data_IF_398676702542
#
_entry.id   IF_398676702542
#
_cell.length_a   1.000
_cell.length_b   1.000
_cell.length_c   1.000
_cell.angle_alpha   90.00
_cell.angle_beta   90.00
_cell.angle_gamma   90.00
#
_symmetry.space_group_name_H-M   'P 1'
#
loop_
_entity.id
_entity.type
_entity.pdbx_description
1 polymer ?
#
# COMPACT_ATOMS: atom_id res chain seq x y z
N UNK A 1 -73.48 14.48 44.49
CA UNK A 1 -74.86 14.09 45.13
C UNK A 1 -75.83 14.43 43.38
N UNK A 2 -76.10 13.60 42.67
CA UNK A 2 -77.06 14.14 41.29
C UNK A 2 -76.27 14.35 40.12
N UNK A 3 -76.52 13.83 39.20
CA UNK A 3 -77.39 13.41 38.63
C UNK A 3 -76.88 12.46 37.45
N UNK A 4 -77.60 11.34 36.99
CA UNK A 4 -77.64 10.72 35.65
C UNK A 4 -78.37 11.35 34.70
N UNK A 5 -77.97 10.87 33.13
CA UNK A 5 -79.16 10.64 32.24
C UNK A 5 -78.53 9.68 31.39
N UNK A 6 -79.39 8.54 31.12
CA UNK A 6 -79.43 7.74 30.48
C UNK A 6 -80.56 8.24 28.85
N UNK A 7 -79.47 7.80 28.01
CA UNK A 7 -80.26 7.68 26.58
C UNK A 7 -79.77 6.22 26.05
N UNK A 8 -80.17 5.38 25.60
CA UNK A 8 -79.61 4.08 24.50
C UNK A 8 -81.28 4.14 23.57
N UNK A 9 -80.91 3.83 21.95
CA UNK A 9 -81.60 2.66 21.34
C UNK A 9 -80.30 2.12 20.78
N UNK A 10 -79.84 1.25 20.80
CA UNK A 10 -80.88 -0.04 19.96
C UNK A 10 -80.71 -0.33 18.52
N UNK A 11 -79.74 -0.60 18.07
CA UNK A 11 -79.48 -1.65 16.38
C UNK A 11 -78.64 -0.97 15.61
N UNK A 12 -77.52 -1.80 15.13
CA UNK A 12 -76.96 -1.79 13.60
C UNK A 12 -76.09 -2.80 13.16
N UNK A 13 -76.63 -4.10 12.90
CA UNK A 13 -75.95 -5.29 12.79
C UNK A 13 -75.24 -4.57 11.40
N UNK A 14 -74.84 -5.11 11.13
CA UNK A 14 -74.12 -6.00 9.68
C UNK A 14 -73.04 -4.29 8.51
N UNK A 15 -72.01 -4.42 8.69
CA UNK A 15 -71.06 -5.02 7.49
C UNK A 15 -69.57 -4.85 8.10
N UNK A 16 -68.90 -6.22 7.39
CA UNK A 16 -67.76 -6.59 7.01
C UNK A 16 -67.06 -5.34 6.14
N UNK A 17 -66.32 -4.91 6.37
CA UNK A 17 -65.44 -4.11 5.49
C UNK A 17 -64.20 -4.49 5.84
N UNK A 18 -64.12 -5.56 4.42
CA UNK A 18 -62.15 -6.26 5.03
C UNK A 18 -61.20 -5.18 5.59
N UNK A 19 -60.43 -5.62 6.43
CA UNK A 19 -58.90 -4.65 6.98
C UNK A 19 -57.75 -4.82 5.46
N UNK A 20 -57.80 -3.76 5.07
CA UNK A 20 -56.05 -3.70 4.87
C UNK A 20 -55.96 -3.01 6.18
N UNK A 21 -55.15 -3.78 6.60
CA UNK A 21 -53.89 -3.54 7.66
C UNK A 21 -53.12 -2.52 6.95
N UNK A 22 -52.80 -1.59 7.00
CA UNK A 22 -51.64 -0.61 6.28
C UNK A 22 -50.44 -1.12 6.33
N UNK A 23 -50.06 -2.57 5.84
CA UNK A 23 -48.61 -3.04 5.83
C UNK A 23 -47.70 -2.20 4.97
N UNK A 24 -47.47 -0.62 5.23
CA UNK A 24 -46.71 0.32 4.88
C UNK A 24 -46.01 1.08 5.23
N UNK A 25 -44.26 -0.20 5.83
CA UNK A 25 -43.26 0.17 6.11
C UNK A 25 -43.00 -0.89 6.99
N UNK A 26 -42.46 -1.80 5.94
CA UNK A 26 -42.19 -3.26 6.14
C UNK A 26 -41.65 -4.02 4.93
N UNK A 27 -41.65 -3.35 3.74
CA UNK A 27 -41.07 -3.89 1.93
C UNK A 27 -40.16 -3.09 1.51
N UNK A 28 -39.66 -2.02 2.24
CA UNK A 28 -38.56 -0.97 1.63
C UNK A 28 -37.23 -1.45 2.00
N UNK A 29 -36.86 -2.73 1.24
CA UNK A 29 -35.02 -3.52 1.38
C UNK A 29 -34.23 -1.73 1.78
N UNK A 30 -33.52 -2.09 2.53
CA UNK A 30 -32.34 -1.08 2.96
C UNK A 30 -31.97 -0.22 1.72
N UNK A 31 -31.46 1.30 2.30
CA UNK A 31 -31.42 2.10 1.33
C UNK A 31 -29.78 1.73 1.40
N UNK A 32 -29.44 2.41 -0.25
CA UNK A 32 -27.90 2.31 -0.54
C UNK A 32 -27.15 3.03 0.88
N UNK A 33 -27.70 4.08 1.08
CA UNK A 33 -26.60 4.75 2.33
C UNK A 33 -26.25 3.74 3.90
N UNK A 34 -27.40 3.28 4.01
CA UNK A 34 -27.64 1.96 4.82
C UNK A 34 -26.26 1.01 4.75
N UNK A 35 -26.41 0.29 3.69
CA UNK A 35 -25.67 -0.33 3.07
C UNK A 35 -24.14 0.00 3.22
N UNK A 36 -23.57 1.09 2.80
CA UNK A 36 -22.61 1.41 2.74
C UNK A 36 -22.06 1.90 3.78
N UNK A 37 -22.85 2.45 4.66
CA UNK A 37 -22.35 2.59 6.15
C UNK A 37 -22.26 1.49 7.01
N UNK A 38 -22.80 0.34 6.78
CA UNK A 38 -22.88 -0.75 6.92
C UNK A 38 -21.26 -1.49 6.80
N UNK A 39 -21.52 -1.73 5.36
CA UNK A 39 -20.01 -1.82 5.25
C UNK A 39 -18.56 -1.15 6.38
N UNK A 40 -18.75 0.05 5.70
CA UNK A 40 -17.61 0.58 6.45
C UNK A 40 -17.65 0.63 7.97
N UNK A 41 -18.80 0.47 8.78
CA UNK A 41 -18.69 -0.38 9.62
C UNK A 41 -17.64 -1.54 10.50
N UNK A 42 -17.70 -2.16 9.38
CA UNK A 42 -17.14 -3.43 9.31
C UNK A 42 -15.75 -3.58 8.75
N UNK A 43 -15.42 -2.47 8.24
CA UNK A 43 -14.09 -2.04 7.78
C UNK A 43 -13.40 -1.93 8.75
N UNK A 44 -14.04 -0.89 9.56
CA UNK A 44 -13.37 -0.39 10.63
C UNK A 44 -13.22 -1.09 11.70
N UNK A 45 -13.84 -2.43 12.19
CA UNK A 45 -13.89 -3.41 13.03
C UNK A 45 -12.17 -3.94 11.97
N UNK A 46 -12.42 -4.60 10.97
CA UNK A 46 -11.05 -5.28 10.42
C UNK A 46 -10.28 -4.40 10.47
N UNK A 47 -10.02 -3.58 9.98
CA UNK A 47 -8.95 -2.04 10.69
C UNK A 47 -8.57 -2.32 12.15
N UNK A 48 -9.13 -2.49 12.58
CA UNK A 48 -8.78 -2.32 14.40
C UNK A 48 -8.52 -4.02 14.69
N UNK A 49 -8.41 -5.09 13.90
CA UNK A 49 -8.25 -6.14 13.87
C UNK A 49 -9.54 -7.37 14.51
N UNK A 50 -10.26 -7.12 13.86
CA UNK A 50 -11.41 -8.32 14.05
C UNK A 50 -11.56 -9.33 12.71
N UNK A 51 -10.69 -9.58 12.48
CA UNK A 51 -10.11 -10.42 11.09
C UNK A 51 -11.30 -11.54 10.92
N UNK A 52 -12.32 -11.69 11.89
CA UNK A 52 -13.53 -12.83 12.15
C UNK A 52 -14.58 -12.21 10.66
N UNK A 53 -14.46 -10.60 10.94
CA UNK A 53 -15.41 -9.86 9.84
C UNK A 53 -15.46 -9.80 8.69
N UNK A 54 -14.43 -10.63 7.88
CA UNK A 54 -14.33 -10.24 6.48
C UNK A 54 -15.07 -11.00 6.01
N UNK A 55 -15.71 -12.18 6.31
CA UNK A 55 -16.84 -13.11 5.47
C UNK A 55 -18.05 -11.64 5.60
N UNK A 56 -18.25 -10.51 6.32
CA UNK A 56 -19.69 -10.25 6.51
C UNK A 56 -18.99 -9.08 5.43
N UNK A 57 -17.53 -8.51 5.53
CA UNK A 57 -17.13 -7.57 4.51
C UNK A 57 -17.76 -7.59 3.64
N UNK A 58 -17.05 -8.83 2.81
CA UNK A 58 -17.71 -9.50 1.29
C UNK A 58 -19.07 -9.53 1.13
N UNK A 59 -19.62 -10.19 1.93
CA UNK A 59 -21.07 -10.06 1.64
C UNK A 59 -21.65 -8.42 1.80
N UNK A 60 -21.71 -7.87 2.90
CA UNK A 60 -21.94 -6.28 2.34
C UNK A 60 -21.49 -5.40 1.15
N UNK A 61 -20.41 -5.80 0.61
CA UNK A 61 -20.05 -5.40 -0.56
C UNK A 61 -20.89 -5.94 -1.62
N UNK A 62 -21.15 -7.02 -1.67
CA UNK A 62 -22.14 -7.73 -2.78
C UNK A 62 -23.45 -7.24 -2.69
N UNK A 63 -23.98 -6.76 -1.35
CA UNK A 63 -25.32 -6.13 -1.44
C UNK A 63 -25.44 -4.66 -1.29
N UNK A 64 -24.70 -4.16 -0.98
CA UNK A 64 -24.11 -2.19 -1.75
C UNK A 64 -24.11 -2.50 -3.13
N UNK A 65 -23.23 -3.57 -3.57
CA UNK A 65 -23.17 -2.94 -5.18
C UNK A 65 -24.32 -3.27 -5.43
N UNK A 66 -24.90 -4.56 -5.68
CA UNK A 66 -26.36 -4.66 -6.06
C UNK A 66 -27.17 -3.88 -5.79
N UNK A 67 -27.58 -3.15 -4.31
CA UNK A 67 -28.68 -1.92 -4.32
C UNK A 67 -27.85 -0.72 -4.93
N UNK A 68 -26.86 -0.40 -5.09
CA UNK A 68 -26.59 0.73 -5.69
C UNK A 68 -26.60 0.58 -7.55
N UNK A 69 -26.30 -0.53 -8.18
CA UNK A 69 -26.62 -0.67 -9.06
C UNK A 69 -28.01 -0.76 -9.58
N UNK A 70 -29.08 -0.98 -8.46
CA UNK A 70 -30.46 -1.01 -9.23
C UNK A 70 -31.52 0.15 -8.78
N UNK A 71 -30.03 0.82 -8.07
CA UNK A 71 -30.76 2.50 -7.20
C UNK A 71 -31.44 3.60 -8.36
N UNK A 72 -32.42 3.85 -8.86
CA UNK A 72 -33.18 4.73 -9.51
C UNK A 72 -32.92 6.37 -9.39
N UNK A 73 -33.57 7.33 -10.40
CA UNK A 73 -33.69 8.79 -9.91
C UNK A 73 -34.09 8.71 -8.23
N UNK A 74 -35.28 8.73 -8.18
CA UNK A 74 -35.87 8.77 -6.47
C UNK A 74 -35.00 8.62 -5.89
N UNK A 75 -34.35 6.95 -5.94
CA UNK A 75 -33.43 6.84 -4.30
C UNK A 75 -32.14 8.71 -4.73
N UNK A 76 -32.09 8.61 -5.53
CA UNK A 76 -31.02 9.79 -5.58
C UNK A 76 -31.45 11.02 -5.45
N UNK A 77 -32.64 11.40 -4.92
CA UNK A 77 -33.55 12.62 -4.52
C UNK A 77 -32.34 12.72 -2.81
N UNK A 78 -32.42 11.38 -2.16
CA UNK A 78 -31.60 11.91 -0.72
C UNK A 78 -30.01 11.74 -0.93
N UNK A 79 -29.14 12.80 -1.33
CA UNK A 79 -27.98 13.40 -1.35
C UNK A 79 -27.13 12.04 -0.67
N UNK A 80 -27.51 11.26 0.32
CA UNK A 80 -27.07 10.50 1.18
C UNK A 80 -26.75 9.21 -0.08
N UNK A 81 -27.76 8.71 -0.32
CA UNK A 81 -27.38 7.86 -1.16
C UNK A 81 -26.24 7.93 -2.47
N UNK A 82 -26.30 8.95 -2.61
CA UNK A 82 -25.59 9.72 -4.24
C UNK A 82 -23.90 10.19 -3.40
N UNK A 83 -23.75 10.13 -2.25
CA UNK A 83 -22.62 10.07 -1.58
C UNK A 83 -22.37 8.73 -1.03
N UNK A 84 -23.11 7.88 -0.54
CA UNK A 84 -22.17 6.68 -0.21
C UNK A 84 -22.27 5.78 -1.48
N UNK A 85 -23.14 6.23 -2.85
CA UNK A 85 -22.06 5.38 -4.22
C UNK A 85 -20.71 5.79 -4.55
N UNK A 86 -20.13 7.56 -4.23
CA UNK A 86 -18.53 7.22 -4.24
C UNK A 86 -18.32 7.21 -3.42
N UNK A 87 -18.12 7.54 -1.69
CA UNK A 87 -17.93 6.00 -0.60
C UNK A 87 -17.18 4.90 -1.21
N UNK A 88 -18.64 4.21 -1.75
CA UNK A 88 -18.09 2.77 -1.98
C UNK A 88 -17.36 2.79 -3.34
N UNK A 89 -17.27 3.66 -4.20
CA UNK A 89 -16.36 3.60 -5.10
C UNK A 89 -14.80 3.66 -4.52
N UNK A 90 -14.54 4.41 -3.90
CA UNK A 90 -13.08 5.03 -3.39
C UNK A 90 -12.90 4.02 -1.70
N UNK A 91 -13.66 3.13 -1.42
CA UNK A 91 -13.67 1.99 -0.44
C UNK A 91 -13.25 0.61 -1.80
N UNK A 92 -13.00 0.88 -2.79
CA UNK A 92 -12.97 -0.58 -3.68
C UNK A 92 -14.04 -0.85 -4.32
N UNK A 93 -15.31 -0.27 -3.97
CA UNK A 93 -16.19 -1.11 -4.95
C UNK A 93 -15.89 -0.66 -6.57
N UNK A 94 -17.27 -1.49 -7.34
CA UNK A 94 -17.33 -2.04 -8.35
C UNK A 94 -17.14 -0.62 -9.30
N UNK A 95 -16.48 -0.21 -10.02
CA UNK A 95 -16.25 0.76 -10.94
C UNK A 95 -17.74 1.04 -11.88
N UNK A 96 -17.89 0.08 -12.46
CA UNK A 96 -19.18 -0.10 -13.27
C UNK A 96 -20.32 0.24 -12.66
N UNK A 97 -20.16 -0.25 -11.70
CA UNK A 97 -21.61 0.14 -10.82
C UNK A 97 -21.71 1.59 -10.85
N UNK A 98 -20.73 1.99 -10.32
CA UNK A 98 -20.90 3.74 -9.96
C UNK A 98 -20.37 4.78 -11.20
N UNK A 99 -19.70 4.16 -12.08
CA UNK A 99 -20.67 4.73 -13.52
C UNK A 99 -21.97 4.51 -13.79
N UNK A 100 -22.37 3.44 -13.93
CA UNK A 100 -23.53 3.38 -14.10
C UNK A 100 -25.03 4.28 -13.63
N UNK A 101 -24.45 4.06 -11.89
CA UNK A 101 -25.05 4.79 -10.65
C UNK A 101 -25.10 6.19 -11.20
N UNK A 102 -24.10 7.14 -11.31
CA UNK A 102 -23.66 8.19 -11.53
C UNK A 102 -24.63 8.78 -12.58
N UNK A 103 -24.62 7.93 -13.89
CA UNK A 103 -25.96 8.44 -14.90
C UNK A 103 -26.89 8.96 -14.25
N UNK A 104 -27.29 8.48 -13.27
CA UNK A 104 -29.07 8.50 -13.09
C UNK A 104 -29.01 9.38 -11.51
N UNK A 105 -28.12 9.59 -10.71
CA UNK A 105 -27.82 9.97 -9.56
C UNK A 105 -27.88 11.26 -9.16
N UNK A 106 -27.51 12.40 -10.08
CA UNK A 106 -27.26 13.74 -10.04
C UNK A 106 -27.08 14.54 -10.84
N UNK A 107 -27.35 15.74 -11.29
CA UNK A 107 -27.04 16.81 -12.40
C UNK A 107 -26.81 18.10 -11.83
N UNK A 108 -26.29 18.23 -10.87
CA UNK A 108 -25.43 19.80 -10.26
C UNK A 108 -24.14 19.64 -10.96
N UNK A 109 -23.38 20.62 -10.99
CA UNK A 109 -21.67 20.26 -11.11
C UNK A 109 -20.64 19.88 -11.06
N UNK A 110 -21.18 20.56 -9.52
CA UNK A 110 -19.79 20.03 -8.67
C UNK A 110 -19.81 18.41 -8.13
N UNK A 111 -21.38 18.16 -8.15
CA UNK A 111 -21.26 16.06 -8.02
C UNK A 111 -21.39 15.61 -8.85
N UNK A 112 -21.10 16.18 -10.35
CA UNK A 112 -20.66 15.27 -11.36
C UNK A 112 -18.92 15.49 -11.70
N UNK A 113 -18.76 16.99 -10.94
CA UNK A 113 -16.75 17.06 -11.20
C UNK A 113 -16.34 15.90 -10.43
N UNK A 114 -17.17 15.50 -9.19
CA UNK A 114 -16.37 14.98 -8.15
C UNK A 114 -16.80 13.07 -8.49
N UNK A 115 -17.51 13.07 -9.07
CA UNK A 115 -18.35 11.83 -9.73
C UNK A 115 -17.14 11.62 -11.31
N UNK A 116 -16.66 12.16 -11.69
CA UNK A 116 -15.99 12.20 -12.63
C UNK A 116 -14.55 11.33 -11.95
N UNK A 117 -13.69 12.36 -11.39
CA UNK A 117 -12.79 12.30 -10.53
C UNK A 117 -12.69 10.99 -10.19
N UNK A 118 -13.86 10.22 -9.19
CA UNK A 118 -13.34 8.98 -8.24
C UNK A 118 -13.41 8.06 -9.81
N UNK A 119 -14.50 8.47 -10.72
CA UNK A 119 -14.31 7.12 -11.77
C UNK A 119 -13.20 7.23 -12.59
N UNK A 120 -12.40 8.08 -12.39
CA UNK A 120 -11.18 8.39 -13.31
C UNK A 120 -10.47 7.71 -12.30
N UNK A 121 -10.05 7.99 -11.05
CA UNK A 121 -9.67 7.17 -10.01
C UNK A 121 -9.62 5.64 -10.11
N UNK A 122 -10.68 5.20 -10.02
CA UNK A 122 -11.25 3.75 -10.25
C UNK A 122 -10.90 3.07 -11.53
N UNK A 123 -10.55 3.85 -12.43
CA UNK A 123 -10.30 3.23 -13.69
C UNK A 123 -8.85 3.82 -14.07
N UNK A 124 -7.87 3.57 -13.16
CA UNK A 124 -6.46 3.55 -13.43
C UNK A 124 -5.96 5.07 -14.15
N UNK A 125 -6.83 6.10 -14.08
CA UNK A 125 -6.46 6.97 -14.98
C UNK A 125 -6.08 8.44 -13.63
N UNK A 126 -4.55 8.33 -13.24
CA UNK A 126 -4.43 9.28 -11.92
C UNK A 126 -4.59 10.84 -12.75
N UNK A 127 -3.82 11.00 -13.92
CA UNK A 127 -3.96 12.32 -14.59
C UNK A 127 -5.11 13.05 -14.72
N UNK A 128 -6.01 12.79 -15.22
CA UNK A 128 -7.57 13.21 -15.45
C UNK A 128 -8.53 12.83 -13.70
N UNK A 129 -8.13 12.25 -13.00
CA UNK A 129 -8.79 12.13 -11.82
C UNK A 129 -8.06 13.35 -10.77
N UNK A 130 -6.55 13.59 -10.96
CA UNK A 130 -6.05 14.85 -10.51
C UNK A 130 -6.62 15.80 -10.59
N UNK A 131 -7.15 16.20 -12.44
CA UNK A 131 -7.66 17.05 -12.75
C UNK A 131 -8.81 17.77 -12.28
N UNK A 132 -9.43 16.45 -12.14
CA UNK A 132 -11.03 16.94 -11.89
C UNK A 132 -11.44 17.15 -10.62
N UNK A 133 -10.48 16.23 -9.53
CA UNK A 133 -10.69 16.53 -7.90
C UNK A 133 -9.71 17.73 -7.30
N UNK A 134 -8.87 18.17 -8.11
CA UNK A 134 -8.10 19.34 -7.88
C UNK A 134 -8.69 20.34 -7.47
N UNK A 135 -10.16 20.85 -7.79
CA UNK A 135 -11.37 22.03 -7.24
C UNK A 135 -11.52 22.00 -6.18
N UNK A 136 -11.78 20.65 -5.68
CA UNK A 136 -12.79 20.08 -4.73
C UNK A 136 -12.03 20.03 -3.10
N UNK A 137 -12.39 20.92 -2.12
CA UNK A 137 -12.08 20.38 -0.66
C UNK A 137 -12.66 19.49 -0.01
N UNK A 138 -11.64 18.48 0.22
CA UNK A 138 -12.08 18.06 1.10
C UNK A 138 -13.03 18.23 2.47
N UNK A 139 -12.85 19.25 3.22
CA UNK A 139 -13.18 19.93 4.12
C UNK A 139 -14.39 20.60 4.22
N UNK A 140 -14.83 21.03 2.89
CA UNK A 140 -15.81 21.70 2.68
C UNK A 140 -17.17 20.74 2.35
N UNK A 141 -16.75 19.61 2.32
CA UNK A 141 -17.55 18.43 1.70
C UNK A 141 -18.27 17.88 3.44
N UNK A 142 -19.48 17.20 3.45
CA UNK A 142 -19.95 16.29 4.74
C UNK A 142 -18.30 15.24 4.87
N UNK A 143 -18.19 15.15 6.30
CA UNK A 143 -17.00 14.18 7.10
C UNK A 143 -16.71 12.77 6.51
N UNK A 144 -17.98 12.44 6.30
CA UNK A 144 -18.09 10.36 5.66
C UNK A 144 -17.54 10.63 4.22
N UNK A 145 -17.73 11.66 3.27
CA UNK A 145 -17.38 11.46 2.09
C UNK A 145 -15.75 12.51 2.04
N UNK A 146 -15.36 13.59 2.30
CA UNK A 146 -14.70 14.80 2.73
C UNK A 146 -13.24 13.15 3.12
N UNK A 147 -13.35 12.74 3.65
CA UNK A 147 -12.47 11.84 4.26
C UNK A 147 -11.89 11.00 3.60
N UNK A 148 -12.65 10.15 2.29
CA UNK A 148 -12.55 9.48 1.34
C UNK A 148 -11.60 10.14 0.45
N UNK A 149 -12.19 11.44 -0.35
CA UNK A 149 -11.59 12.01 -1.17
C UNK A 149 -10.08 12.29 -0.87
N UNK A 150 -9.90 12.91 0.41
CA UNK A 150 -8.63 13.72 1.23
C UNK A 150 -7.58 12.05 1.01
N UNK A 151 -8.20 10.90 1.45
CA UNK A 151 -7.13 9.78 1.44
C UNK A 151 -7.11 9.73 -0.14
N UNK A 152 -7.84 9.68 -1.07
CA UNK A 152 -7.63 9.73 -2.82
C UNK A 152 -6.98 10.77 -2.71
N UNK A 153 -7.02 11.87 -3.22
CA UNK A 153 -6.15 12.58 -3.32
C UNK A 153 -4.74 12.58 -2.67
N UNK A 154 -4.56 12.19 -1.26
CA UNK A 154 -3.08 12.48 -0.91
C UNK A 154 -2.48 11.28 -1.55
N UNK A 155 -3.14 10.22 -1.87
CA UNK A 155 -2.54 9.08 -2.83
C UNK A 155 -2.27 9.23 -3.99
N UNK A 156 -3.02 10.22 -4.82
CA UNK A 156 -3.04 10.51 -5.97
C UNK A 156 -1.47 11.54 -6.31
N UNK A 157 -1.33 11.99 -5.18
CA UNK A 157 -0.36 13.43 -5.20
C UNK A 157 1.26 12.55 -4.74
N UNK A 158 1.11 11.37 -4.11
CA UNK A 158 2.52 11.17 -3.21
C UNK A 158 3.70 10.99 -3.92
N UNK A 159 3.16 10.62 -4.93
CA UNK A 159 4.67 10.79 -6.09
C UNK A 159 5.11 12.10 -6.31
N UNK A 160 4.12 13.06 -6.98
CA UNK A 160 4.80 14.38 -7.42
C UNK A 160 4.76 15.76 -6.42
N UNK A 161 3.86 14.98 -5.36
CA UNK A 161 3.36 16.60 -4.88
C UNK A 161 3.28 15.87 -3.26
N UNK A 162 4.80 14.83 -2.72
CA UNK A 162 4.02 14.48 -1.59
C UNK A 162 4.00 15.70 -0.11
N UNK A 163 4.36 17.06 -0.30
CA UNK A 163 4.39 17.64 0.84
C UNK A 163 2.76 18.06 0.68
N UNK A 164 1.84 18.03 -0.51
CA UNK A 164 0.64 18.29 -0.61
C UNK A 164 -0.38 16.92 -0.02
N UNK A 165 -0.07 15.73 -0.48
CA UNK A 165 -0.22 14.36 -0.40
C UNK A 165 -0.34 14.46 1.16
N UNK A 166 0.97 14.72 2.28
CA UNK A 166 0.75 14.42 3.60
C UNK A 166 0.15 15.63 4.17
N UNK A 167 -0.44 16.75 3.81
CA UNK A 167 -1.33 17.87 4.12
C UNK A 167 -2.80 17.46 3.93
N UNK A 168 -3.42 16.22 2.54
CA UNK A 168 -4.45 15.83 2.66
C UNK A 168 -4.46 14.46 2.87
N UNK A 169 -3.39 13.82 3.92
CA UNK A 169 -3.73 12.58 4.35
C UNK A 169 -3.94 13.43 5.82
N UNK A 170 -3.89 14.22 6.37
CA UNK A 170 -3.89 14.83 7.72
C UNK A 170 -5.23 14.94 7.95
N UNK A 171 -5.93 15.72 6.57
CA UNK A 171 -7.29 15.66 6.52
C UNK A 171 -8.21 14.54 6.61
N UNK A 172 -7.77 13.29 5.98
CA UNK A 172 -8.37 12.30 6.09
C UNK A 172 -8.60 11.88 7.45
N UNK A 173 -7.36 11.95 8.11
CA UNK A 173 -7.58 12.04 9.64
C UNK A 173 -8.03 12.10 10.79
N UNK A 174 -8.41 13.75 10.23
CA UNK A 174 -8.98 14.63 11.33
C UNK A 174 -10.73 14.06 10.69
N UNK A 175 -10.92 13.97 9.55
CA UNK A 175 -12.44 13.89 9.54
C UNK A 175 -12.56 12.44 9.36
N UNK A 176 -11.83 11.22 9.80
CA UNK A 176 -12.26 9.87 9.80
C UNK A 176 -11.66 9.17 11.26
N UNK A 177 -11.16 9.27 12.06
CA UNK A 177 -10.28 9.15 13.07
C UNK A 177 -11.03 7.65 13.74
N UNK A 178 -10.07 6.85 14.08
CA UNK A 178 -10.55 5.30 14.49
C UNK A 178 -11.10 4.48 13.05
N UNK A 179 -10.84 4.99 11.98
CA UNK A 179 -11.49 4.05 11.19
C UNK A 179 -10.60 3.53 10.04
N UNK A 180 -10.64 3.10 9.10
CA UNK A 180 -10.28 2.13 7.79
C UNK A 180 -9.18 3.44 7.23
N UNK A 181 -10.10 4.48 7.00
CA UNK A 181 -9.41 5.59 6.32
C UNK A 181 -7.99 6.19 7.20
N UNK A 182 -7.81 6.40 8.67
CA UNK A 182 -6.98 6.92 9.30
C UNK A 182 -6.27 5.88 9.46
N UNK A 183 -6.24 4.85 9.74
CA UNK A 183 -5.37 3.34 9.24
C UNK A 183 -4.63 3.57 8.01
N UNK A 184 -5.17 3.54 6.75
CA UNK A 184 -4.52 3.96 5.16
C UNK A 184 -3.57 5.43 5.12
N UNK A 185 -4.38 6.26 5.50
CA UNK A 185 -3.56 7.40 5.75
C UNK A 185 -2.54 7.64 6.54
N UNK A 186 -2.43 6.83 7.64
CA UNK A 186 -0.98 6.51 8.57
C UNK A 186 -0.09 6.21 7.77
N UNK A 187 -0.66 5.05 7.64
CA UNK A 187 0.44 3.50 6.72
C UNK A 187 1.10 4.40 5.66
N UNK A 188 0.23 5.36 4.82
CA UNK A 188 1.02 6.13 3.68
C UNK A 188 1.61 7.50 3.74
N UNK A 189 1.37 7.87 4.91
CA UNK A 189 2.24 8.81 5.63
C UNK A 189 3.78 8.30 5.92
N UNK A 190 3.67 7.60 6.36
CA UNK A 190 5.24 6.55 6.77
C UNK A 190 5.91 6.71 6.00
N UNK A 191 5.82 6.21 4.49
CA UNK A 191 6.32 6.00 3.51
C UNK A 191 6.83 7.44 2.91
N UNK A 192 5.62 8.23 2.99
CA UNK A 192 5.65 9.46 1.93
C UNK A 192 6.64 10.32 3.25
N UNK A 193 6.94 9.86 4.41
CA UNK A 193 7.46 11.40 4.93
C UNK A 193 9.11 10.87 5.29
N UNK A 194 9.51 9.51 4.90
CA UNK A 194 10.46 8.77 4.58
C UNK A 194 11.04 9.47 3.41
N UNK A 195 10.43 9.45 2.40
CA UNK A 195 10.90 9.99 0.96
C UNK A 195 10.98 11.56 0.98
N UNK A 196 10.70 11.76 1.83
CA UNK A 196 11.02 12.99 1.70
C UNK A 196 12.24 13.68 3.61
N UNK A 197 12.22 12.83 3.65
CA UNK A 197 13.48 12.80 5.41
C UNK A 197 12.74 13.33 6.62
N UNK A 198 11.40 13.26 6.42
CA UNK A 198 10.47 14.31 7.51
C UNK A 198 10.56 12.91 8.87
N UNK A 199 11.27 12.77 9.30
CA UNK A 199 12.14 12.40 10.24
C UNK A 199 10.85 12.66 12.05
N UNK A 200 10.36 13.42 12.13
CA UNK A 200 9.44 13.89 13.15
C UNK A 200 7.86 13.31 12.77
N UNK A 201 7.86 13.76 11.40
CA UNK A 201 6.36 13.33 10.96
C UNK A 201 6.52 11.75 10.91
N UNK A 202 7.49 10.86 10.55
CA UNK A 202 7.68 9.60 10.37
C UNK A 202 7.19 8.76 11.83
N UNK A 203 8.25 9.58 12.96
CA UNK A 203 8.00 9.32 14.04
C UNK A 203 6.41 8.98 14.78
N UNK A 204 5.96 10.53 14.50
CA UNK A 204 4.32 10.41 14.51
C UNK A 204 3.48 9.61 14.46
N UNK A 205 3.53 9.56 12.88
CA UNK A 205 2.52 8.89 12.02
C UNK A 205 3.15 6.97 13.04
N UNK A 206 3.89 6.78 12.39
CA UNK A 206 4.08 5.25 13.35
C UNK A 206 3.82 5.05 14.48
N UNK A 207 4.05 6.22 15.75
CA UNK A 207 3.99 5.89 16.94
C UNK A 207 2.05 5.63 16.82
N UNK A 208 1.20 6.44 15.93
CA UNK A 208 -0.27 6.70 15.97
C UNK A 208 -0.95 4.98 15.46
N UNK A 209 -0.15 4.82 14.38
CA UNK A 209 -0.44 3.67 13.52
C UNK A 209 -0.22 2.45 14.71
N UNK A 210 1.35 2.60 15.72
CA UNK A 210 1.11 1.05 16.45
C UNK A 210 0.22 1.37 17.52
N UNK A 211 -0.21 2.47 18.25
CA UNK A 211 -0.96 2.79 19.71
C UNK A 211 -2.33 1.75 18.91
N UNK A 212 -2.99 1.64 17.76
CA UNK A 212 -4.60 1.38 17.10
C UNK A 212 -4.45 0.54 16.42
N UNK A 213 -3.71 0.20 15.30
CA UNK A 213 -3.62 -0.43 14.13
C UNK A 213 -2.54 -1.48 13.93
N UNK A 214 -2.19 -2.20 15.09
CA UNK A 214 -0.97 -3.25 15.42
C UNK A 214 -1.69 -4.41 14.77
N UNK A 215 -3.22 -4.63 15.02
CA UNK A 215 -4.33 -5.97 14.48
C UNK A 215 -4.69 -5.73 12.92
N UNK A 216 -4.31 -4.47 12.16
CA UNK A 216 -4.92 -4.62 11.02
C UNK A 216 -4.45 -5.62 10.04
N UNK A 217 -5.03 -6.01 8.99
CA UNK A 217 -4.89 -7.04 8.30
C UNK A 217 -3.09 -6.03 7.66
N UNK A 218 -3.10 -4.89 7.14
CA UNK A 218 -2.24 -3.93 6.54
C UNK A 218 -1.08 -4.35 7.35
N UNK A 219 -1.24 -4.80 9.04
CA UNK A 219 -0.14 -4.47 9.44
C UNK A 219 1.69 -4.53 8.90
N UNK A 220 1.21 -6.16 8.16
CA UNK A 220 3.15 -6.41 7.35
C UNK A 220 3.14 -5.37 6.49
N UNK A 221 2.22 -4.35 5.85
CA UNK A 221 3.24 -3.19 5.13
C UNK A 221 3.25 -1.96 5.94
N UNK A 222 2.48 -2.01 6.86
CA UNK A 222 3.47 -0.87 8.10
C UNK A 222 4.71 -1.23 8.37
N UNK A 223 4.86 -2.33 8.86
CA UNK A 223 6.22 -3.04 9.35
C UNK A 223 7.40 -3.00 8.85
N UNK A 224 6.90 -3.44 7.34
CA UNK A 224 7.90 -3.15 6.09
C UNK A 224 8.32 -1.56 5.77
N UNK A 225 7.25 -0.94 5.83
CA UNK A 225 7.68 0.86 5.53
C UNK A 225 8.15 1.27 6.85
N UNK A 226 7.98 0.79 7.88
CA UNK A 226 8.81 0.79 9.46
C UNK A 226 10.33 0.59 9.40
N UNK A 227 10.53 -0.34 9.43
CA UNK A 227 11.66 -1.09 8.85
C UNK A 227 12.58 -0.23 7.98
N UNK A 228 11.88 0.16 6.71
CA UNK A 228 12.76 0.52 5.91
C UNK A 228 12.90 2.09 6.02
N UNK A 229 11.53 2.22 7.17
CA UNK A 229 12.26 4.53 7.00
C UNK A 229 13.18 4.16 8.70
N UNK A 230 13.04 3.66 9.51
CA UNK A 230 13.91 3.10 10.44
C UNK A 230 15.61 3.44 10.20
N UNK A 231 16.00 2.71 9.23
CA UNK A 231 17.51 2.21 8.36
C UNK A 231 17.22 3.91 7.35
N UNK A 232 16.35 4.25 6.69
CA UNK A 232 16.43 5.76 5.98
C UNK A 232 16.91 7.19 6.70
N UNK A 233 16.05 6.73 8.04
CA UNK A 233 16.14 7.85 8.90
C UNK A 233 17.08 7.57 10.03
N UNK A 234 17.81 6.53 10.23
CA UNK A 234 18.76 6.19 11.37
C UNK A 234 19.81 7.20 11.94
N UNK A 235 19.87 8.25 10.94
CA UNK A 235 21.07 9.60 11.94
C UNK A 235 20.08 10.69 12.24
N UNK A 236 18.37 10.97 11.88
CA UNK A 236 17.55 11.62 12.27
C UNK A 236 16.58 10.92 13.25
N UNK A 237 16.39 9.95 13.79
CA UNK A 237 15.36 9.06 14.61
C UNK A 237 16.58 8.47 15.91
N UNK A 238 16.35 9.14 16.62
CA UNK A 238 17.12 8.56 18.09
C UNK A 238 16.89 7.44 18.38
N UNK A 239 17.46 6.34 19.14
CA UNK A 239 17.38 4.93 19.35
C UNK A 239 16.32 4.86 20.85
N UNK A 240 15.94 5.71 21.72
CA UNK A 240 15.10 6.12 22.78
C UNK A 240 13.87 6.23 21.30
N UNK A 241 13.43 7.79 20.71
CA UNK A 241 12.33 7.53 19.73
C UNK A 241 12.03 5.82 19.80
N UNK A 242 12.81 5.19 19.06
CA UNK A 242 12.49 3.87 18.22
C UNK A 242 11.84 3.04 19.51
N UNK A 243 12.74 3.03 20.20
CA UNK A 243 12.24 2.30 21.92
C UNK A 243 11.08 2.57 21.89
N UNK A 244 10.55 3.72 22.35
CA UNK A 244 9.13 4.22 22.41
C UNK A 244 8.16 3.67 21.69
N UNK A 245 8.13 3.85 20.51
CA UNK A 245 6.97 3.75 19.37
C UNK A 245 7.04 1.88 19.28
N UNK A 246 8.47 1.25 19.46
CA UNK A 246 8.05 -0.20 19.78
C UNK A 246 7.77 -1.06 20.92
N UNK A 247 7.87 -0.13 22.06
CA UNK A 247 7.29 -0.53 23.37
C UNK A 247 6.08 -0.68 23.61
N UNK A 248 5.43 -0.44 22.19
CA UNK A 248 4.00 -0.11 22.50
C UNK A 248 3.45 -1.30 21.86
N UNK A 249 4.08 -2.11 20.77
CA UNK A 249 3.97 -3.65 20.14
C UNK A 249 3.94 -4.84 21.52
N UNK A 250 2.79 -5.54 21.19
CA UNK A 250 3.72 -6.90 21.80
C UNK A 250 4.75 -7.45 21.76
N UNK A 251 5.65 -8.06 22.44
CA UNK A 251 6.63 -8.37 22.75
C UNK A 251 7.63 -9.60 21.60
N UNK A 252 6.50 -10.28 21.19
CA UNK A 252 6.83 -11.06 19.78
C UNK A 252 7.08 -9.86 18.78
N UNK A 253 5.90 -9.31 18.19
CA UNK A 253 6.08 -8.22 17.36
C UNK A 253 7.46 -7.13 17.48
N UNK A 254 7.58 -6.57 18.66
CA UNK A 254 8.44 -5.67 19.24
C UNK A 254 10.02 -6.73 18.86
N UNK A 255 10.02 -8.01 18.96
CA UNK A 255 11.24 -8.37 19.03
C UNK A 255 11.39 -9.15 17.09
N UNK A 256 10.42 -9.12 16.58
CA UNK A 256 10.20 -9.39 14.88
C UNK A 256 10.53 -8.16 14.80
N UNK A 257 10.55 -6.98 14.75
CA UNK A 257 10.88 -5.47 14.26
C UNK A 257 12.42 -5.44 14.57
N UNK A 258 13.04 -5.56 16.02
CA UNK A 258 14.46 -5.48 15.61
C UNK A 258 15.05 -6.29 15.30
N UNK A 259 14.67 -7.90 14.84
CA UNK A 259 15.80 -8.62 14.47
C UNK A 259 15.53 -8.05 12.99
N UNK A 260 14.57 -8.07 12.32
CA UNK A 260 14.31 -7.44 10.81
C UNK A 260 15.14 -6.10 10.85
N UNK A 261 15.23 -5.09 11.65
CA UNK A 261 16.55 -3.72 11.76
C UNK A 261 17.39 -4.18 11.61
N UNK A 262 17.78 -4.81 12.71
CA UNK A 262 19.37 -5.76 13.09
C UNK A 262 19.59 -6.15 11.98
N UNK A 263 19.13 -6.85 10.82
CA UNK A 263 19.54 -7.70 9.76
C UNK A 263 19.34 -6.73 8.41
N UNK A 264 18.79 -6.06 8.63
CA UNK A 264 19.33 -4.56 7.70
C UNK A 264 20.33 -3.65 7.79
N UNK A 265 20.16 -3.22 8.66
CA UNK A 265 21.41 -2.15 9.63
C UNK A 265 22.68 -2.99 9.17
N UNK A 266 23.03 -4.29 9.62
CA UNK A 266 24.06 -5.05 9.31
C UNK A 266 24.71 -5.22 8.29
N UNK A 267 23.64 -5.46 7.12
CA UNK A 267 23.95 -5.52 5.44
C UNK A 267 24.39 -4.11 4.95
N UNK A 268 23.53 -3.10 5.60
CA UNK A 268 24.02 -1.90 5.16
C UNK A 268 25.16 -1.50 6.07
N UNK A 269 25.63 -1.82 6.74
CA UNK A 269 26.66 -1.42 8.02
C UNK A 269 26.66 -0.22 8.44
N UNK A 270 25.28 -0.41 8.97
CA UNK A 270 25.10 0.57 10.19
C UNK A 270 25.17 -0.05 11.32
N UNK A 271 26.83 -0.08 12.26
CA UNK A 271 26.70 -0.84 13.11
C UNK A 271 26.20 -0.64 14.49
N UNK A 272 26.11 0.80 14.71
CA UNK A 272 25.37 1.07 16.14
C UNK A 272 23.97 0.52 16.33
N UNK A 273 23.13 1.01 14.98
CA UNK A 273 21.90 0.68 15.32
C UNK A 273 21.78 -0.93 15.02
N UNK A 274 22.38 -1.80 14.12
CA UNK A 274 22.70 -2.99 14.39
C UNK A 274 22.29 -3.82 15.22
N UNK A 275 23.82 -3.65 16.34
CA UNK A 275 24.06 -3.58 17.81
C UNK A 275 23.15 -3.46 18.61
N UNK A 276 22.44 -2.31 18.57
CA UNK A 276 21.33 -1.50 19.24
C UNK A 276 20.32 -2.74 18.89
N UNK A 277 19.63 -3.06 17.56
CA UNK A 277 18.47 -3.41 17.30
C UNK A 277 18.65 -4.83 17.87
N UNK A 278 19.77 -5.86 17.79
CA UNK A 278 19.77 -7.11 18.15
C UNK A 278 20.05 -7.51 19.56
N UNK A 279 20.58 -5.96 20.48
CA UNK A 279 20.61 -6.58 21.47
C UNK A 279 19.07 -6.42 22.45
N UNK A 280 18.12 -5.20 22.11
CA UNK A 280 17.06 -5.26 22.11
C UNK A 280 16.45 -6.50 22.02
N UNK A 281 16.37 -6.85 20.45
CA UNK A 281 15.76 -8.49 20.27
C UNK A 281 16.26 -9.39 21.32
N UNK A 282 17.67 -9.87 21.77
CA UNK A 282 18.15 -10.53 22.70
C UNK A 282 17.55 -10.55 24.14
N UNK A 283 17.27 -9.31 25.08
CA UNK A 283 16.70 -9.00 25.89
C UNK A 283 15.18 -9.22 25.83
N UNK A 284 14.83 -9.33 25.13
CA UNK A 284 13.27 -8.94 25.03
C UNK A 284 12.46 -8.51 25.91
N UNK A 285 11.03 -8.19 26.15
CA UNK A 285 10.72 -7.76 27.07
C UNK A 285 9.90 -8.81 27.97
N UNK A 286 9.38 -9.92 27.94
CA UNK A 286 8.61 -11.21 28.41
C UNK A 286 9.74 -11.96 29.55
N UNK A 287 11.16 -11.47 29.63
CA UNK A 287 11.80 -12.02 30.54
C UNK A 287 11.91 -13.67 30.23
N UNK A 288 11.72 -13.65 29.20
CA UNK A 288 12.09 -15.02 28.62
C UNK A 288 13.15 -14.55 27.85
N UNK A 289 14.24 -14.11 28.21
CA UNK A 289 15.82 -14.09 27.46
C UNK A 289 16.23 -14.82 26.68
N UNK A 290 15.68 -14.64 25.40
CA UNK A 290 16.36 -15.36 24.37
C UNK A 290 17.49 -15.45 23.84
N UNK A 291 18.34 -15.49 25.27
CA UNK A 291 20.07 -14.84 24.93
C UNK A 291 20.80 -16.06 24.05
N UNK A 292 19.72 -16.87 23.73
CA UNK A 292 20.37 -18.00 22.58
C UNK A 292 19.46 -17.96 20.87
N UNK A 293 18.86 -17.05 20.97
CA UNK A 293 18.43 -16.26 19.22
C UNK A 293 19.58 -16.37 18.34
N UNK A 294 19.89 -17.10 17.69
CA UNK A 294 21.34 -16.96 16.63
C UNK A 294 20.72 -15.89 15.82
N UNK A 295 20.30 -15.76 15.16
CA UNK A 295 19.84 -15.00 14.06
C UNK A 295 20.07 -13.12 15.00
N UNK A 296 19.76 -13.02 16.51
CA UNK A 296 20.16 -11.90 17.36
C UNK A 296 21.84 -12.11 17.49
N UNK A 297 22.37 -13.18 17.50
CA UNK A 297 23.95 -13.29 17.71
C UNK A 297 24.77 -13.06 16.23
N UNK A 298 24.33 -13.20 15.37
CA UNK A 298 24.46 -13.26 13.98
C UNK A 298 24.39 -11.56 13.58
N UNK A 299 23.55 -11.20 13.65
CA UNK A 299 23.80 -9.43 12.93
C UNK A 299 24.46 -9.16 14.20
N UNK A 300 23.98 -9.15 15.05
CA UNK A 300 25.45 -8.43 16.49
C UNK A 300 26.63 -8.64 15.96
N UNK A 301 26.98 -9.45 15.41
CA UNK A 301 28.48 -10.02 15.23
C UNK A 301 28.87 -9.25 14.06
N UNK A 302 28.06 -9.71 12.71
CA UNK A 302 28.49 -8.71 11.85
C UNK A 302 28.38 -7.24 12.21
N UNK A 303 27.90 -6.73 12.71
CA UNK A 303 28.13 -5.11 13.34
C UNK A 303 29.00 -4.56 13.88
N UNK A 304 30.10 -5.91 14.52
CA UNK A 304 31.61 -5.58 14.96
C UNK A 304 32.90 -6.44 13.93
N UNK A 305 32.11 -6.58 13.11
CA UNK A 305 32.87 -7.52 11.74
C UNK A 305 34.49 -6.61 11.77
N UNK A 306 33.58 -5.20 11.50
CA UNK A 306 35.18 -3.99 10.59
C UNK A 306 35.41 -3.03 12.29
N UNK A 307 35.26 -3.82 13.77
CA UNK A 307 35.73 -2.49 14.69
C UNK A 307 36.28 -3.68 16.04
N UNK A 308 35.79 -4.40 16.07
CA UNK A 308 36.18 -6.04 17.14
C UNK A 308 37.43 -6.49 16.68
N UNK A 309 38.20 -7.29 17.49
CA UNK A 309 38.79 -8.43 17.75
C UNK A 309 38.73 -9.52 16.45
N UNK A 310 39.33 -9.44 15.33
CA UNK A 310 38.43 -10.72 14.66
C UNK A 310 38.15 -11.36 14.77
N UNK A 311 39.67 -12.28 15.80
CA UNK A 311 38.95 -13.43 16.39
C UNK A 311 38.09 -13.47 17.58
N UNK A 312 37.37 -12.40 18.36
CA UNK A 312 36.48 -12.95 18.99
C UNK A 312 35.05 -12.54 17.79
N UNK A 313 35.10 -12.05 16.89
CA UNK A 313 33.97 -11.65 16.18
C UNK A 313 33.98 -13.26 15.46
N UNK A 314 35.23 -14.21 14.71
CA UNK A 314 35.37 -15.56 14.39
C UNK A 314 34.19 -16.84 15.49
N UNK A 315 34.99 -16.15 17.02
CA UNK A 315 34.76 -16.72 17.75
C UNK A 315 33.05 -16.96 17.95
N UNK A 316 32.35 -15.59 18.23
CA UNK A 316 30.96 -15.95 17.97
C UNK A 316 30.34 -16.37 17.38
N UNK A 317 30.45 -16.08 15.69
CA UNK A 317 30.06 -16.63 14.49
C UNK A 317 29.44 -18.12 14.58
N UNK A 318 31.28 -18.80 15.47
CA UNK A 318 31.22 -20.50 14.93
C UNK A 318 30.68 -21.08 16.57
N UNK A 319 29.83 -20.03 17.04
CA UNK A 319 29.06 -20.59 18.05
C UNK A 319 27.61 -20.49 17.78
N UNK A 320 27.11 -19.95 16.22
CA UNK A 320 25.77 -19.88 15.89
C UNK A 320 25.25 -21.43 15.06
N UNK A 321 24.43 -21.67 16.09
CA UNK A 321 23.63 -22.60 15.83
C UNK A 321 22.37 -22.39 14.21
N UNK A 322 23.42 -23.40 13.00
CA UNK A 322 22.88 -23.10 11.91
C UNK A 322 21.39 -23.92 11.15
N UNK A 323 21.27 -24.77 12.05
CA UNK A 323 19.90 -25.15 11.96
C UNK A 323 18.61 -24.67 12.36
N UNK A 324 18.79 -23.38 13.10
CA UNK A 324 18.16 -22.82 13.64
C UNK A 324 18.08 -21.27 12.78
N UNK A 325 18.64 -21.11 11.68
CA UNK A 325 19.00 -20.24 10.83
C UNK A 325 17.71 -20.28 9.23
N UNK A 326 17.18 -19.46 9.03
CA UNK A 326 16.79 -19.19 7.60
C UNK A 326 18.03 -19.18 6.67
N UNK A 327 17.38 -20.21 5.26
CA UNK A 327 18.59 -19.98 4.40
C UNK A 327 19.02 -18.53 3.94
N UNK A 328 18.37 -17.86 3.57
CA UNK A 328 19.07 -16.59 3.54
C UNK A 328 20.13 -16.00 4.82
N UNK A 329 19.94 -16.08 5.77
CA UNK A 329 20.79 -16.06 7.11
C UNK A 329 22.10 -16.83 7.47
N UNK A 330 21.71 -18.21 6.58
CA UNK A 330 22.87 -19.08 6.34
C UNK A 330 24.08 -18.57 5.63
N UNK A 331 23.42 -17.76 4.54
CA UNK A 331 24.16 -17.85 3.22
C UNK A 331 24.74 -16.27 3.94
N UNK A 332 23.89 -15.47 4.73
CA UNK A 332 25.00 -14.45 5.20
C UNK A 332 25.70 -14.90 6.51
N UNK A 333 25.84 -15.92 7.30
CA UNK A 333 26.74 -16.22 8.18
C UNK A 333 28.40 -16.79 7.30
N UNK A 334 27.73 -17.97 6.29
CA UNK A 334 28.96 -18.46 5.60
C UNK A 334 29.56 -17.22 4.82
N UNK A 335 28.77 -16.02 4.57
CA UNK A 335 29.62 -14.68 3.76
C UNK A 335 30.47 -13.86 5.01
N UNK A 336 30.05 -14.08 6.70
CA UNK A 336 30.46 -13.37 7.71
C UNK A 336 31.79 -14.33 7.91
N UNK A 337 31.74 -15.07 7.84
CA UNK A 337 32.95 -16.70 8.29
C UNK A 337 33.88 -16.59 7.22
N UNK A 338 33.73 -16.25 6.01
CA UNK A 338 34.58 -16.01 4.74
C UNK A 338 35.41 -15.10 5.20
N UNK A 339 34.95 -13.47 4.74
CA UNK A 339 35.87 -12.18 5.38
C UNK A 339 36.08 -12.21 6.52
N UNK A 340 35.72 -12.93 7.99
CA UNK A 340 36.63 -12.75 9.02
C UNK A 340 37.68 -13.96 8.78
N UNK A 341 37.99 -15.03 8.41
CA UNK A 341 38.82 -15.90 7.59
C UNK A 341 40.11 -14.84 6.69
N UNK A 342 39.27 -13.82 5.55
CA UNK A 342 40.26 -13.50 4.45
C UNK A 342 41.22 -12.18 5.56
N UNK A 343 40.47 -11.25 6.04
CA UNK A 343 41.04 -10.31 6.82
C UNK A 343 42.27 -11.02 7.74
N UNK A 344 41.78 -12.29 8.14
CA UNK A 344 43.46 -12.57 9.19
C UNK A 344 44.46 -13.10 8.58
N UNK A 345 44.46 -13.80 7.04
CA UNK A 345 45.05 -14.58 5.92
C UNK A 345 46.16 -13.05 5.88
N UNK A 346 47.06 -13.85 6.06
CA UNK A 346 48.79 -13.63 5.21
C UNK A 346 48.24 -13.07 3.90
N UNK A 347 48.75 -11.84 3.55
CA UNK A 347 48.93 -10.92 2.36
C UNK A 347 49.48 -12.19 1.46
N UNK A 348 48.26 -12.03 0.09
CA UNK A 348 48.87 -13.11 -0.65
C UNK A 348 49.90 -12.07 -1.22
N UNK A 349 51.36 -13.45 -1.47
CA UNK A 349 52.45 -12.92 -1.32
C UNK A 349 52.30 -11.82 -3.11
N UNK A 350 52.53 -10.75 -3.38
CA UNK A 350 52.50 -10.19 -4.39
C UNK A 350 53.27 -11.14 -5.64
N UNK A 351 52.03 -10.96 -7.05
CA UNK A 351 52.85 -12.23 -8.00
C UNK A 351 54.01 -11.09 -8.46
N UNK A 352 55.30 -12.08 -8.62
CA UNK A 352 56.78 -11.49 -9.25
C UNK A 352 56.35 -10.72 -10.80
N UNK A 353 57.00 -9.09 -10.22
CA UNK A 353 56.38 -8.41 -11.24
C UNK A 353 56.89 -8.84 -12.52
N UNK A 354 55.78 -9.41 -13.69
CA UNK A 354 56.02 -10.07 -14.80
C UNK A 354 56.65 -8.72 -15.60
N UNK A 355 57.16 -8.90 -16.64
CA UNK A 355 58.09 -7.79 -17.46
C UNK A 355 56.69 -7.30 -18.11
N UNK A 356 56.53 -5.91 -18.59
CA UNK A 356 55.62 -5.17 -19.57
C UNK A 356 55.38 -6.18 -21.06
N UNK A 357 54.09 -6.07 -20.96
CA UNK A 357 53.59 -6.61 -22.42
C UNK A 357 53.82 -5.27 -23.35
N UNK A 358 54.23 -6.30 -24.57
CA UNK A 358 54.34 -5.43 -25.67
C UNK A 358 52.79 -4.96 -26.13
N UNK A 359 52.43 -4.49 -26.96
CA UNK A 359 51.00 -3.96 -27.14
C UNK A 359 51.04 -4.35 -28.53
N UNK A 360 49.90 -4.98 -28.55
CA UNK A 360 48.89 -6.18 -29.57
C UNK A 360 47.61 -5.37 -29.72
N UNK A 361 47.36 -4.36 -30.38
CA UNK A 361 45.78 -4.37 -31.80
C UNK A 361 44.69 -5.00 -30.85
N UNK A 362 43.53 -4.11 -31.28
CA UNK A 362 42.39 -3.80 -30.92
C UNK A 362 41.71 -4.82 -31.88
N UNK A 363 40.43 -5.50 -30.86
CA UNK A 363 39.21 -6.07 -31.61
C UNK A 363 38.36 -5.25 -31.17
N UNK A 364 37.75 -5.13 -32.06
CA UNK A 364 36.41 -4.36 -32.01
C UNK A 364 35.01 -5.73 -32.10
N UNK A 365 33.84 -5.56 -31.30
CA UNK A 365 33.40 -6.10 -31.10
C UNK A 365 32.11 -5.25 -31.11
N UNK A 366 30.58 -5.52 -31.97
CA UNK A 366 29.51 -4.79 -32.86
C UNK A 366 28.11 -4.39 -31.97
N UNK A 367 27.82 -3.59 -32.30
CA UNK A 367 26.90 -2.83 -32.41
C UNK A 367 25.26 -3.45 -31.88
N UNK A 368 24.44 -3.68 -30.95
CA UNK A 368 23.13 -4.13 -30.84
C UNK A 368 21.97 -3.00 -29.93
N UNK A 369 21.67 -2.30 -30.91
CA UNK A 369 19.82 -1.89 -30.87
C UNK A 369 19.37 -1.28 -29.17
N UNK A 370 18.43 -0.37 -29.66
CA UNK A 370 17.82 0.05 -28.45
C UNK A 370 16.60 -0.81 -27.99
N UNK A 371 16.48 -0.88 -26.51
CA UNK A 371 14.76 -1.13 -26.25
C UNK A 371 14.69 0.10 -25.48
N UNK A 372 13.35 0.71 -26.02
CA UNK A 372 12.87 1.95 -24.33
C UNK A 372 12.80 1.25 -23.20
N UNK A 373 12.42 1.56 -22.37
CA UNK A 373 12.27 2.19 -20.57
C UNK A 373 10.62 2.10 -21.12
N UNK A 374 9.97 1.45 -20.38
CA UNK A 374 8.26 1.85 -19.79
C UNK A 374 8.57 1.94 -18.29
N UNK A 375 7.56 2.92 -17.23
CA UNK A 375 7.48 3.67 -16.07
C UNK A 375 6.29 2.95 -15.64
N UNK A 376 6.55 1.71 -15.40
CA UNK A 376 5.58 1.44 -14.47
C UNK A 376 5.37 1.26 -13.11
N UNK A 377 4.82 3.03 -12.68
CA UNK A 377 4.49 3.45 -11.65
C UNK A 377 2.89 3.02 -11.39
N UNK A 378 2.50 1.26 -11.02
CA UNK A 378 1.59 0.27 -10.36
C UNK A 378 1.28 1.05 -9.42
N UNK A 379 -0.27 2.30 -9.41
CA UNK A 379 -0.48 2.62 -7.75
C UNK A 379 -1.18 1.48 -7.65
N UNK A 380 -1.31 1.44 -6.18
CA UNK A 380 -1.64 0.23 -5.37
C UNK A 380 -2.87 0.07 -5.03
N UNK A 381 -3.48 -1.15 -5.45
CA UNK A 381 -4.79 -2.21 -5.34
C UNK A 381 -5.42 -1.26 -4.19
N UNK A 382 -6.85 -0.60 -4.49
CA UNK A 382 -7.70 0.19 -3.52
C UNK A 382 -7.77 -1.14 -2.24
N UNK A 383 -7.83 -0.77 -1.32
CA UNK A 383 -7.95 -1.61 0.19
C UNK A 383 -9.35 -2.05 0.75
N UNK A 384 -9.58 -3.31 0.09
CA UNK A 384 -11.16 -3.50 0.68
C UNK A 384 -11.88 -4.85 0.22
N UNK A 385 -11.01 -5.33 -0.94
CA UNK A 385 -11.18 -7.06 -1.44
C UNK A 385 -9.93 -7.62 -1.19
N UNK A 386 -9.65 -8.36 -0.31
CA UNK A 386 -8.79 -10.09 -0.46
C UNK A 386 -9.32 -10.47 -1.54
N UNK A 387 -8.53 -10.06 -2.90
CA UNK A 387 -8.63 -10.89 -4.04
C UNK A 387 -8.11 -12.30 -4.12
N UNK A 388 -8.73 -13.77 -3.53
CA UNK A 388 -8.52 -14.81 -3.97
C UNK A 388 -9.44 -15.42 -4.93
N UNK A 389 -8.73 -14.87 -5.93
CA UNK A 389 -9.03 -15.54 -7.74
C UNK A 389 -9.09 -17.37 -7.53
N UNK A 390 -10.30 -17.36 -7.90
CA UNK A 390 -10.62 -18.97 -8.20
C UNK A 390 -9.59 -19.79 -9.38
N UNK A 391 -9.15 -20.67 -9.10
CA UNK A 391 -8.34 -21.13 -10.71
C UNK A 391 -10.01 -21.69 -11.58
N UNK A 392 -10.24 -21.42 -12.41
CA UNK A 392 -10.93 -22.39 -13.56
C UNK A 392 -10.45 -22.50 -14.86
N UNK A 393 -10.06 -24.30 -14.92
CA UNK A 393 -9.88 -24.93 -15.88
C UNK A 393 -10.87 -25.31 -16.52
N UNK A 394 -10.98 -25.20 -17.71
CA UNK A 394 -11.87 -26.11 -18.55
C UNK A 394 -12.28 -25.07 -20.49
N UNK A 395 -10.73 -25.27 -20.71
CA UNK A 395 -11.35 -26.52 -22.06
C UNK A 395 -12.47 -25.94 -23.19
N UNK A 396 -12.26 -25.80 -24.16
CA UNK A 396 -12.50 -26.59 -25.67
C UNK A 396 -13.38 -26.11 -25.76
N UNK A 397 -13.25 -25.08 -27.42
CA UNK A 397 -14.41 -25.04 -28.42
C UNK A 397 -13.82 -23.77 -29.43
N UNK A 398 -12.99 -24.26 -30.70
CA UNK A 398 -13.40 -24.00 -31.99
C UNK A 398 -14.85 -23.85 -32.87
N UNK A 399 -15.12 -23.19 -33.68
CA UNK A 399 -14.64 -22.64 -34.83
C UNK A 399 -14.99 -21.66 -35.74
N UNK A 400 -14.24 -21.23 -36.55
CA UNK A 400 -14.35 -20.34 -38.07
C UNK A 400 -14.83 -19.25 -38.40
N UNK A 401 -14.11 -18.99 -39.40
CA UNK A 401 -14.19 -18.18 -40.37
C UNK A 401 -16.24 -17.61 -40.62
N UNK A 402 -16.12 -16.32 -40.71
CA UNK A 402 -16.59 -15.60 -42.54
C UNK A 402 -16.76 -13.83 -42.08
N UNK A 403 -15.86 -12.93 -42.26
CA UNK A 403 -16.03 -12.06 -42.90
C UNK A 403 -17.59 -11.85 -44.24
N UNK A 404 -18.00 -11.02 -44.70
CA UNK A 404 -16.93 -9.21 -45.09
C UNK A 404 -17.59 -8.05 -45.04
N UNK A 405 -16.74 -7.06 -45.15
CA UNK A 405 -16.82 -5.90 -45.69
C UNK A 405 -18.07 -4.94 -45.68
N UNK A 406 -17.73 -3.48 -45.45
CA UNK A 406 -17.61 -2.55 -46.13
C UNK A 406 -16.80 -1.36 -45.64
N UNK A 407 -16.62 -0.71 -46.63
CA UNK A 407 -15.57 0.44 -46.21
C UNK A 407 -16.74 2.16 -46.28
N UNK A 408 -15.67 2.66 -45.35
CA UNK A 408 -15.91 4.38 -45.60
C UNK A 408 -14.84 5.41 -45.24
N UNK A 409 -13.53 5.24 -46.33
CA UNK A 409 -13.55 6.75 -46.64
C UNK A 409 -12.55 7.72 -45.93
N UNK A 410 -11.17 7.62 -46.30
CA UNK A 410 -9.94 8.59 -45.94
C UNK A 410 -10.29 10.15 -46.04
N UNK A 411 -9.43 10.75 -45.22
CA UNK A 411 -9.27 12.10 -45.21
C UNK A 411 -8.34 12.73 -46.09
N UNK A 412 -8.30 13.63 -46.43
CA UNK A 412 -6.94 14.24 -47.32
C UNK A 412 -6.16 14.93 -46.72
N UNK A 413 -4.81 15.43 -47.28
CA UNK A 413 -4.19 16.40 -46.47
C UNK A 413 -3.82 17.58 -47.15
N UNK A 414 -3.67 18.76 -46.48
CA UNK A 414 -2.63 20.08 -46.78
C UNK A 414 -3.00 21.05 -45.82
N UNK A 415 -2.29 21.79 -45.30
CA UNK A 415 -0.51 22.16 -46.14
C UNK A 415 -0.13 23.05 -45.14
N UNK A 416 1.49 23.28 -44.93
CA UNK A 416 2.47 24.04 -44.62
C UNK A 416 2.44 25.52 -43.48
N UNK A 417 2.79 25.30 -42.76
CA UNK A 417 4.32 26.86 -42.41
C UNK A 417 5.03 26.71 -41.17
N UNK A 418 6.48 26.75 -42.15
CA UNK A 418 7.44 26.20 -41.75
C UNK A 418 8.13 28.33 -41.24
N UNK A 419 8.42 28.01 -39.90
CA UNK A 419 9.35 29.11 -39.29
C UNK A 419 10.76 28.87 -38.23
N UNK A 420 12.03 28.71 -38.84
CA UNK A 420 13.07 28.69 -37.95
C UNK A 420 13.83 30.07 -38.20
N UNK A 421 14.02 31.16 -37.49
CA UNK A 421 15.64 30.63 -37.08
C UNK A 421 16.43 31.18 -36.01
N UNK A 422 17.82 29.95 -35.67
CA UNK A 422 18.95 30.99 -35.38
C UNK A 422 19.20 30.96 -33.69
N UNK A 423 20.21 30.50 -32.69
CA UNK A 423 21.47 30.87 -32.46
C UNK A 423 21.22 29.95 -30.98
N UNK A 424 22.65 29.24 -31.11
CA UNK A 424 23.77 28.44 -30.65
C UNK A 424 24.42 29.88 -29.49
N UNK A 425 24.52 29.44 -28.16
CA UNK A 425 26.46 29.07 -27.25
C UNK A 425 26.11 27.91 -26.83
N UNK A 426 27.12 26.79 -26.84
CA UNK A 426 27.45 26.29 -25.61
C UNK A 426 28.92 26.46 -24.57
N UNK A 427 28.85 26.22 -23.51
CA UNK A 427 29.01 24.87 -23.12
C UNK A 427 28.75 24.93 -21.47
N UNK A 428 28.40 23.56 -21.06
CA UNK A 428 29.30 23.07 -19.71
C UNK A 428 28.24 21.45 -19.07
N UNK A 429 29.62 21.00 -19.19
CA UNK A 429 29.22 19.62 -18.27
C UNK A 429 28.06 18.59 -18.18
N UNK A 430 28.69 17.30 -18.73
CA UNK A 430 27.89 16.27 -18.92
C UNK A 430 27.74 15.64 -17.46
N UNK A 431 26.83 14.81 -16.96
CA UNK A 431 26.51 13.80 -16.15
C UNK A 431 27.46 12.40 -16.14
N UNK A 432 28.13 12.07 -15.16
CA UNK A 432 29.00 10.46 -15.35
C UNK A 432 28.28 9.11 -15.57
N UNK A 433 28.62 8.42 -16.54
CA UNK A 433 27.93 7.33 -16.39
C UNK A 433 27.76 6.34 -15.21
N UNK A 434 26.87 6.07 -15.00
CA UNK A 434 26.60 4.89 -13.98
C UNK A 434 27.26 3.91 -14.26
N UNK A 435 27.58 3.34 -13.42
CA UNK A 435 28.46 1.83 -13.31
C UNK A 435 27.75 0.81 -13.77
N UNK A 436 28.29 -0.42 -15.05
CA UNK A 436 28.08 -1.63 -15.10
C UNK A 436 27.60 -2.62 -13.94
N UNK A 437 28.28 -2.08 -12.89
CA UNK A 437 28.27 -2.74 -11.60
C UNK A 437 26.57 -2.52 -10.93
N UNK A 438 26.44 -1.21 -11.00
CA UNK A 438 25.16 -1.27 -10.05
C UNK A 438 23.42 -1.73 -11.33
N UNK A 439 23.63 -1.93 -12.37
CA UNK A 439 23.06 -2.55 -13.47
C UNK A 439 22.84 -4.13 -13.22
N UNK A 440 24.08 -4.92 -12.42
CA UNK A 440 24.28 -5.90 -12.52
C UNK A 440 23.67 -5.87 -11.16
N UNK A 441 23.86 -5.31 -10.55
CA UNK A 441 23.20 -5.55 -9.06
C UNK A 441 21.77 -5.29 -9.02
N UNK A 442 21.22 -4.29 -9.86
CA UNK A 442 19.68 -4.50 -9.96
C UNK A 442 18.77 -5.22 -10.67
N UNK A 443 19.82 -6.07 -11.52
CA UNK A 443 19.13 -7.41 -12.13
C UNK A 443 18.95 -8.57 -11.59
N UNK A 444 20.29 -8.92 -10.00
CA UNK A 444 20.20 -9.86 -9.17
C UNK A 444 19.10 -9.55 -8.27
N UNK A 445 19.03 -8.32 -7.67
CA UNK A 445 17.59 -8.24 -6.91
C UNK A 445 16.32 -8.41 -7.36
N UNK A 446 16.41 -8.35 -8.90
CA UNK A 446 14.81 -8.55 -9.53
C UNK A 446 14.79 -9.76 -9.20
N UNK A 447 15.62 -10.73 -9.62
CA UNK A 447 16.21 -12.04 -9.83
C UNK A 447 15.72 -12.90 -8.21
N UNK A 448 16.26 -12.53 -7.28
CA UNK A 448 16.14 -12.72 -5.62
C UNK A 448 14.56 -12.37 -5.45
N UNK A 449 13.67 -11.17 -6.49
CA UNK A 449 12.25 -10.96 -5.75
C UNK A 449 11.43 -12.07 -6.50
N UNK A 450 11.54 -12.36 -7.67
CA UNK A 450 11.00 -13.16 -8.22
C UNK A 450 11.33 -14.70 -7.57
N UNK A 451 12.40 -14.59 -7.31
CA UNK A 451 12.37 -16.27 -6.62
C UNK A 451 11.85 -16.13 -4.84
N UNK A 452 11.66 -15.31 -4.38
CA UNK A 452 10.85 -14.83 -3.31
C UNK A 452 9.46 -14.91 -3.51
N UNK A 453 8.73 -14.89 -4.64
CA UNK A 453 7.69 -14.88 -4.76
C UNK A 453 7.18 -16.42 -5.35
N UNK A 454 8.43 -16.62 -6.07
CA UNK A 454 8.28 -18.33 -6.56
C UNK A 454 7.58 -19.42 -5.35
N UNK A 455 8.61 -19.28 -4.12
CA UNK A 455 9.04 -19.77 -2.62
C UNK A 455 7.28 -19.12 -2.14
N UNK A 456 6.92 -17.98 -1.68
CA UNK A 456 5.37 -17.86 -1.17
C UNK A 456 4.41 -18.52 -1.85
N UNK A 457 4.39 -18.96 -3.01
CA UNK A 457 3.61 -19.88 -3.95
C UNK A 457 3.38 -21.36 -3.99
N UNK A 458 3.89 -21.84 -2.66
CA UNK A 458 4.30 -23.13 -2.86
C UNK A 458 2.85 -23.59 -1.69
N UNK A 459 2.24 -24.41 -1.92
CA UNK A 459 1.06 -24.69 -0.59
C UNK A 459 1.83 -26.09 0.38
N UNK A 460 1.52 -25.63 1.71
CA UNK A 460 1.80 -27.15 2.56
C UNK A 460 0.79 -28.15 2.47
#
# INVERSE_FOLDING_TARGET
>A
MRRAAVTRPLIGLLLLAGGHPSAGFAQDGLQPYQLVRSLQLVQDRIAAGDHAALPMQAKLLEMADARLRTADAEDYKDPKNFRALLVYGMSGGNPVTVEAATSRATRDPQSLALAKGVIDYLNGRPGEAIEALKPIDPMALPPDLGAFLALVKGSLLAGDQPAAALGLLDEARLLSPGTLVEEAALRRSVGIAVAQGDAARFALASTQYVERYLYSPYASQFADSFVSGVIALHMSISQDKLADITSMMDSEREKVIYLRIARRAAIDGLNELSAFASARAEQGRDGNTNQDDPRALLYASLSTVTSGTIEDVRAKLGKIDRSRLSDGDRDLLDAAQAIAGEVVAPPAALPPEKPAPVPAEKFAVPEATKAQSADDSELPPVEGAISEQPAVTAASGEPVANAPDTSAVAATSADAATVTPASAPSPATGPEATDPTDAAMTRTRRQLDLIDQMLGAAPK
#
